data_IF_081117497141
#
_entry.id   IF_081117497141
#
_cell.length_a   1.000
_cell.length_b   1.000
_cell.length_c   1.000
_cell.angle_alpha   90.00
_cell.angle_beta   90.00
_cell.angle_gamma   90.00
#
_symmetry.space_group_name_H-M   'P 1'
#
loop_
_entity.id
_entity.type
_entity.pdbx_description
1 polymer ?
#
# COMPACT_ATOMS: atom_id res chain seq x y z
N UNK A 1 2.19 5.74 -1.99
CA UNK A 1 2.07 4.52 -2.18
C UNK A 1 1.20 3.54 -1.67
N UNK A 2 0.79 2.83 -2.44
CA UNK A 2 -0.01 1.56 -2.29
C UNK A 2 0.00 -0.05 -2.07
N UNK A 3 -0.10 -0.54 -1.46
CA UNK A 3 -0.37 -2.18 -1.58
C UNK A 3 -1.96 -2.74 -1.82
N UNK A 4 -2.04 -3.28 -2.62
CA UNK A 4 -3.10 -4.34 -2.36
C UNK A 4 -3.04 -5.61 -1.97
N UNK A 5 -4.28 -5.92 -1.51
CA UNK A 5 -4.67 -7.35 -0.62
C UNK A 5 -6.14 -8.02 -0.81
N UNK A 6 -6.44 -8.56 -0.90
CA UNK A 6 -7.19 -9.96 -1.79
C UNK A 6 -7.99 -10.44 -0.86
N UNK A 7 -9.20 -10.11 0.22
CA UNK A 7 -9.56 -10.97 1.42
C UNK A 7 -8.79 -11.07 2.69
N UNK A 8 -9.11 -11.33 3.44
CA UNK A 8 -8.79 -11.70 4.97
C UNK A 8 -9.36 -11.40 5.92
N UNK A 9 -9.40 -11.89 7.73
CA UNK A 9 -9.76 -11.70 8.23
C UNK A 9 -9.34 -9.90 8.91
N UNK A 10 -9.11 -9.40 9.72
CA UNK A 10 -8.75 -8.01 10.43
C UNK A 10 -7.85 -8.59 10.93
N UNK A 11 -6.55 -8.19 10.82
CA UNK A 11 -5.23 -8.40 11.49
C UNK A 11 -5.56 -7.67 13.10
N UNK A 12 -5.06 -8.42 13.68
CA UNK A 12 -4.95 -8.45 15.58
C UNK A 12 -4.31 -6.69 15.69
N UNK A 13 -4.47 -6.01 16.57
CA UNK A 13 -4.00 -4.58 16.52
C UNK A 13 -2.60 -4.44 16.63
N UNK A 14 -2.05 -5.75 17.10
CA UNK A 14 -0.59 -5.92 16.89
C UNK A 14 0.19 -6.15 16.17
N UNK A 15 -0.57 -6.49 14.37
CA UNK A 15 0.35 -6.92 13.69
C UNK A 15 -0.23 -5.69 12.50
N UNK A 16 -0.93 -4.52 12.89
CA UNK A 16 -1.46 -3.10 12.13
C UNK A 16 -0.35 -2.95 12.07
N UNK A 17 0.60 -2.52 10.68
CA UNK A 17 1.51 -1.95 10.75
C UNK A 17 1.59 -0.24 10.43
N UNK A 18 0.07 -0.28 10.26
CA UNK A 18 -0.12 1.86 10.46
C UNK A 18 -0.77 1.97 11.47
N UNK A 19 -0.14 2.58 12.30
CA UNK A 19 -0.54 2.65 13.81
C UNK A 19 -1.62 3.79 14.11
N UNK A 20 -1.91 4.71 13.39
CA UNK A 20 -2.21 6.00 12.66
C UNK A 20 -2.83 5.88 11.89
N UNK A 21 -4.43 5.48 11.35
CA UNK A 21 -4.82 5.80 9.85
C UNK A 21 -5.91 5.52 9.86
N UNK A 22 -6.56 6.35 8.95
CA UNK A 22 -8.20 5.81 8.50
C UNK A 22 -8.22 4.94 7.89
N UNK A 23 -9.43 4.05 8.36
CA UNK A 23 -10.00 3.30 7.17
C UNK A 23 -11.36 3.60 6.75
N UNK A 24 -11.61 3.21 5.43
CA UNK A 24 -12.65 3.43 4.57
C UNK A 24 -13.10 2.17 4.27
N UNK A 25 -14.67 1.76 4.05
CA UNK A 25 -15.26 1.18 3.27
C UNK A 25 -16.08 1.68 2.00
N UNK A 26 -15.53 1.07 1.01
CA UNK A 26 -16.33 1.57 -0.84
C UNK A 26 -16.54 0.25 -1.48
N UNK A 27 -18.01 0.21 -0.94
CA UNK A 27 -18.39 -1.43 -1.44
C UNK A 27 -17.31 -2.63 -1.02
N UNK A 28 -17.34 -3.34 -2.31
CA UNK A 28 -16.65 -4.38 -2.13
C UNK A 28 -14.84 -4.28 -1.70
N UNK A 29 -14.49 -2.77 -1.26
CA UNK A 29 -12.98 -2.24 -0.73
C UNK A 29 -12.79 -1.76 0.34
N UNK A 30 -11.49 -2.33 0.84
CA UNK A 30 -11.63 -1.44 2.33
C UNK A 30 -10.32 -0.68 2.16
N UNK A 31 -10.01 0.40 2.38
CA UNK A 31 -9.43 1.23 2.36
C UNK A 31 -8.55 1.58 3.48
N UNK A 32 -7.06 1.34 3.88
CA UNK A 32 -6.40 1.98 4.73
C UNK A 32 -5.65 2.92 4.47
N UNK A 33 -5.64 4.18 4.79
CA UNK A 33 -4.50 5.05 4.67
C UNK A 33 -3.87 5.68 5.99
N UNK A 34 -2.51 5.81 6.03
CA UNK A 34 -1.68 5.98 7.26
C UNK A 34 -0.42 6.88 6.67
N UNK A 35 -0.39 7.86 7.51
CA UNK A 35 1.34 8.07 7.34
C UNK A 35 2.64 7.88 7.98
N UNK A 36 3.49 8.42 6.92
CA UNK A 36 4.59 7.15 7.20
C UNK A 36 5.63 8.41 7.75
N UNK A 37 6.15 8.34 9.25
CA UNK A 37 6.96 9.25 9.48
C UNK A 37 8.25 8.40 10.49
N UNK A 38 9.35 9.33 10.70
CA UNK A 38 10.82 8.45 11.26
C UNK A 38 10.39 8.10 12.71
N UNK A 39 11.34 7.39 13.19
CA UNK A 39 10.82 7.55 14.59
C UNK A 39 11.14 8.75 15.58
N UNK A 40 12.13 9.45 14.82
CA UNK A 40 12.83 10.53 15.92
C UNK A 40 12.39 11.95 14.85
N UNK A 41 11.35 12.16 14.51
CA UNK A 41 11.14 13.28 13.89
C UNK A 41 9.55 13.40 13.25
N UNK A 42 8.77 14.31 13.55
CA UNK A 42 7.59 14.85 12.85
C UNK A 42 7.39 15.26 11.24
N UNK A 43 8.19 14.77 11.18
CA UNK A 43 8.43 15.11 9.44
C UNK A 43 7.99 13.98 8.43
N UNK A 44 6.57 14.15 7.73
CA UNK A 44 6.09 13.44 7.23
C UNK A 44 6.92 13.15 5.94
N UNK A 45 6.85 11.65 6.06
CA UNK A 45 8.06 10.65 4.90
C UNK A 45 7.24 10.48 3.32
N UNK A 46 5.83 10.07 4.07
CA UNK A 46 4.84 9.60 2.71
C UNK A 46 3.58 9.33 3.43
N UNK A 47 2.79 8.78 2.87
CA UNK A 47 1.82 7.92 2.89
C UNK A 47 1.26 6.80 2.68
N UNK A 48 0.86 5.96 3.09
CA UNK A 48 0.95 4.50 2.14
C UNK A 48 -0.88 4.55 2.68
N UNK A 49 -1.23 3.74 1.95
CA UNK A 49 -2.39 3.14 1.36
C UNK A 49 -2.74 1.40 1.34
N UNK A 50 -3.59 1.11 1.78
CA UNK A 50 -3.63 -0.62 1.95
C UNK A 50 -5.11 -0.82 1.15
N UNK A 51 -5.24 -1.53 -0.08
CA UNK A 51 -6.63 -1.48 -0.80
C UNK A 51 -6.60 -3.03 -0.78
N UNK A 52 -7.60 -3.63 0.20
CA UNK A 52 -8.23 -4.89 0.03
C UNK A 52 -9.42 -4.99 -0.48
N UNK A 53 -9.82 -5.81 -1.58
CA UNK A 53 -10.92 -6.93 -2.07
C UNK A 53 -11.53 -7.54 -1.25
N UNK A 54 -12.49 -7.45 -0.89
CA UNK A 54 -12.95 -8.57 0.01
C UNK A 54 -13.60 -9.89 -0.56
N UNK A 55 -13.79 -9.97 -1.71
CA UNK A 55 -14.91 -11.18 -2.09
C UNK A 55 -13.64 -12.14 -2.31
N UNK A 56 -12.69 -11.71 -3.08
CA UNK A 56 -11.62 -12.77 -3.59
C UNK A 56 -10.75 -12.80 -2.93
N UNK A 57 -9.73 -13.97 -2.72
CA UNK A 57 -8.65 -13.80 -1.89
C UNK A 57 -6.94 -14.61 -2.87
N UNK A 58 -7.78 -14.99 -4.11
CA UNK A 58 -6.93 -15.04 -5.28
C UNK A 58 -6.44 -13.71 -6.10
N UNK A 59 -5.06 -13.14 -5.84
CA UNK A 59 -4.32 -12.42 -6.58
C UNK A 59 -4.46 -12.41 -7.59
N UNK A 60 -4.41 -13.05 -8.63
CA UNK A 60 -4.70 -13.20 -10.33
C UNK A 60 -6.25 -12.69 -10.97
N UNK A 61 -7.24 -13.59 -10.08
CA UNK A 61 -8.51 -13.15 -10.10
C UNK A 61 -9.38 -12.19 -9.64
N UNK A 62 -8.39 -11.42 -8.90
CA UNK A 62 -8.63 -9.74 -8.22
C UNK A 62 -7.83 -8.92 -9.16
N UNK A 63 -6.68 -9.33 -10.15
CA UNK A 63 -6.06 -8.33 -10.78
C UNK A 63 -6.86 -7.55 -10.96
N UNK A 64 -7.39 -7.92 -12.50
CA UNK A 64 -8.33 -6.58 -12.86
C UNK A 64 -8.96 -6.02 -12.44
N UNK A 65 -9.80 -6.64 -11.35
CA UNK A 65 -10.29 -5.00 -10.53
C UNK A 65 -9.61 -4.13 -9.66
N UNK A 66 -8.92 -4.53 -9.22
CA UNK A 66 -8.10 -4.38 -8.26
C UNK A 66 -7.05 -3.10 -9.33
N UNK A 67 -6.68 -3.26 -10.42
CA UNK A 67 -6.28 -2.38 -11.84
C UNK A 67 -7.37 -1.63 -11.96
N UNK A 68 -8.41 -1.69 -12.26
CA UNK A 68 -9.77 -0.71 -12.39
C UNK A 68 -9.54 0.12 -11.49
N UNK A 69 -9.58 0.16 -9.90
CA UNK A 69 -9.84 0.76 -8.57
C UNK A 69 -8.85 1.96 -8.90
N UNK A 70 -7.27 1.29 -8.96
CA UNK A 70 -6.22 1.69 -8.75
C UNK A 70 -6.04 2.88 -9.86
N UNK A 71 -6.83 2.82 -10.76
CA UNK A 71 -6.59 3.38 -11.67
C UNK A 71 -7.48 4.55 -12.03
N UNK A 72 -8.87 4.49 -11.80
CA UNK A 72 -9.61 5.41 -10.72
C UNK A 72 -9.68 6.51 -10.04
N UNK A 73 -8.62 5.76 -8.96
CA UNK A 73 -8.45 5.94 -7.13
C UNK A 73 -7.15 7.33 -8.08
N UNK A 74 -6.33 7.08 -9.10
CA UNK A 74 -4.93 7.91 -9.43
C UNK A 74 -5.73 8.75 -10.17
N UNK A 75 -6.68 8.47 -11.47
CA UNK A 75 -7.15 9.76 -12.08
C UNK A 75 -8.08 10.69 -10.69
N UNK A 76 -8.30 10.83 -9.71
CA UNK A 76 -8.80 11.35 -8.64
C UNK A 76 -8.13 12.37 -7.56
N UNK A 77 -6.92 11.31 -7.87
CA UNK A 77 -5.95 12.01 -6.62
C UNK A 77 -5.32 13.18 -7.88
N UNK A 78 -4.78 12.80 -9.08
CA UNK A 78 -4.44 13.51 -10.13
C UNK A 78 -5.46 15.30 -10.69
N UNK A 79 -6.75 14.56 -10.38
CA UNK A 79 -7.15 15.84 -10.55
C UNK A 79 -7.44 16.99 -9.24
N UNK A 80 -6.65 16.33 -8.45
CA UNK A 80 -7.21 17.19 -6.99
C UNK A 80 -5.75 17.98 -7.22
N UNK A 81 -4.67 17.92 -7.93
CA UNK A 81 -2.92 18.50 -7.95
C UNK A 81 -2.65 18.62 -6.86
N UNK A 82 -2.65 17.95 -6.25
CA UNK A 82 -2.50 17.00 -4.62
C UNK A 82 -0.40 16.75 -4.85
N UNK A 83 0.41 17.67 -4.07
CA UNK A 83 2.17 17.29 -4.35
C UNK A 83 2.32 15.94 -4.20
N UNK A 84 3.41 15.71 -4.70
CA UNK A 84 3.83 14.29 -4.50
C UNK A 84 3.55 13.63 -6.13
N UNK A 85 4.10 12.19 -6.04
CA UNK A 85 3.69 11.05 -6.83
C UNK A 85 2.60 9.53 -6.28
N UNK A 86 1.56 9.40 -6.51
CA UNK A 86 0.93 8.31 -6.62
C UNK A 86 2.24 6.91 -6.98
N UNK A 87 2.58 5.92 -6.37
CA UNK A 87 3.11 4.91 -6.80
C UNK A 87 2.20 3.35 -6.31
N UNK A 88 2.09 2.67 -6.93
CA UNK A 88 1.61 1.18 -7.25
C UNK A 88 3.04 -0.08 -7.04
N UNK A 89 3.12 -0.48 -6.31
CA UNK A 89 4.43 -1.66 -6.59
C UNK A 89 3.76 -3.08 -6.24
N UNK A 90 3.89 -3.53 -7.24
CA UNK A 90 3.55 -4.89 -7.15
C UNK A 90 4.54 -5.96 -7.16
N UNK A 91 4.45 -6.65 -5.95
CA UNK A 91 5.95 -7.60 -6.16
C UNK A 91 5.73 -8.67 -6.94
N UNK A 92 6.79 -9.35 -7.61
CA UNK A 92 6.17 -11.19 -7.73
C UNK A 92 6.68 -12.11 -6.40
N UNK A 93 5.53 -12.23 -6.09
CA UNK A 93 5.70 -12.86 -5.11
C UNK A 93 6.26 -14.38 -4.93
N UNK A 94 5.80 -14.66 -6.37
CA UNK A 94 6.59 -16.31 -6.41
C UNK A 94 8.44 -16.56 -6.38
N UNK A 95 9.09 -14.94 -5.97
CA UNK A 95 9.95 -14.93 -5.65
C UNK A 95 10.09 -15.27 -4.02
N UNK A 96 9.67 -15.26 -3.78
CA UNK A 96 9.70 -15.37 -2.20
C UNK A 96 8.87 -16.38 -1.63
N UNK A 97 8.72 -17.49 -2.65
CA UNK A 97 7.68 -18.46 -2.42
C UNK A 97 6.55 -18.76 -2.20
N UNK A 98 5.68 -17.67 -2.41
CA UNK A 98 4.49 -17.59 -2.36
C UNK A 98 3.44 -18.12 -3.29
N UNK A 99 2.42 -18.41 -2.61
CA UNK A 99 1.75 -19.29 -3.81
C UNK A 99 -0.17 -17.67 -4.63
N UNK A 100 -0.69 -17.65 -5.01
CA UNK A 100 -1.55 -17.18 -5.22
C UNK A 100 -2.64 -16.79 -4.58
N UNK A 101 -2.80 -17.12 -3.61
CA UNK A 101 -3.90 -17.10 -2.25
C UNK A 101 -3.09 -16.45 -1.23
N UNK A 102 -3.99 -15.04 -1.52
CA UNK A 102 -3.52 -13.84 -0.10
C UNK A 102 -3.41 -14.08 1.41
N UNK A 103 -1.96 -14.32 1.65
CA UNK A 103 -1.70 -14.61 3.02
C UNK A 103 -0.97 -13.01 3.72
N UNK A 104 -1.18 -13.00 5.15
CA UNK A 104 -0.28 -12.58 5.72
C UNK A 104 1.09 -12.22 5.40
N UNK A 105 1.79 -13.37 4.78
CA UNK A 105 2.84 -12.95 4.33
C UNK A 105 3.27 -12.40 3.32
N UNK A 106 2.23 -12.43 2.12
CA UNK A 106 1.79 -11.32 0.90
C UNK A 106 2.32 -9.67 1.60
N UNK A 107 1.11 -9.97 3.13
CA UNK A 107 0.93 -8.50 3.87
C UNK A 107 2.55 -8.10 3.80
N UNK A 108 3.30 -8.86 4.41
CA UNK A 108 4.61 -8.51 4.85
C UNK A 108 5.82 -8.01 4.22
N UNK A 109 5.65 -8.56 2.73
CA UNK A 109 6.34 -8.73 1.53
C UNK A 109 5.95 -7.26 0.90
N UNK A 110 5.25 -7.12 0.98
CA UNK A 110 3.94 -5.53 -0.19
C UNK A 110 4.85 -4.42 0.87
N UNK A 111 4.54 -4.86 2.24
CA UNK A 111 4.96 -3.62 3.03
C UNK A 111 6.50 -3.52 3.50
N UNK A 112 7.19 -4.07 3.54
CA UNK A 112 8.88 -4.40 3.29
C UNK A 112 9.13 -3.56 2.24
N UNK A 113 8.61 -3.53 0.83
CA UNK A 113 8.93 -3.65 -0.14
C UNK A 113 8.71 -2.05 -0.36
N UNK A 114 7.17 -1.47 -0.41
CA UNK A 114 7.24 -0.49 0.20
C UNK A 114 7.71 0.79 0.97
N UNK A 115 7.98 0.03 1.95
CA UNK A 115 8.96 0.93 2.62
C UNK A 115 10.49 0.90 2.63
N UNK A 116 10.97 0.12 1.65
CA UNK A 116 12.37 0.36 1.25
C UNK A 116 12.20 1.27 -0.21
N UNK A 117 10.93 1.60 -0.60
CA UNK A 117 11.00 2.42 -1.51
C UNK A 117 10.61 3.59 -1.29
N UNK A 118 9.87 3.97 -0.21
CA UNK A 118 9.84 5.10 0.44
C UNK A 118 11.24 6.07 1.54
N UNK A 119 11.84 4.91 1.75
CA UNK A 119 13.22 5.42 2.33
C UNK A 119 14.26 5.80 1.15
N UNK A 120 14.55 5.13 -0.27
CA UNK A 120 15.33 5.27 -1.13
C UNK A 120 14.45 6.40 -1.70
N UNK A 121 13.52 7.02 -2.25
CA UNK A 121 13.29 8.17 -2.34
C UNK A 121 13.30 9.45 -1.75
N UNK A 122 13.25 9.08 0.03
CA UNK A 122 13.79 9.94 0.71
C UNK A 122 15.47 10.53 0.56
N UNK A 123 15.77 9.43 0.44
CA UNK A 123 17.68 9.54 0.10
C UNK A 123 17.89 9.90 -0.70
N UNK A 124 17.42 9.55 -2.12
CA UNK A 124 17.47 10.38 -3.75
C UNK A 124 17.26 12.20 -3.39
N UNK A 125 16.46 12.56 -2.55
CA UNK A 125 15.88 13.84 -2.25
C UNK A 125 16.77 14.70 -1.60
N UNK A 126 17.69 14.07 -0.49
CA UNK A 126 18.37 14.63 0.26
C UNK A 126 19.70 14.73 -0.37
N UNK A 127 20.17 13.41 -0.92
CA UNK A 127 21.66 14.12 -1.92
C UNK A 127 21.57 15.10 -2.84
N UNK A 128 20.16 15.14 -3.29
CA UNK A 128 20.05 16.59 -4.43
C UNK A 128 20.52 17.99 -3.66
N UNK A 129 19.67 17.61 -2.45
CA UNK A 129 19.91 18.78 -1.69
C UNK A 129 21.57 19.74 -0.98
N UNK A 130 22.61 18.15 -1.09
CA UNK A 130 23.71 18.63 -0.78
C UNK A 130 24.74 18.73 -1.85
#
# INVERSE_FOLDING_TARGET
MASNKAGGKPLSPCTNPIPEGFQYQLGDFQLRVGKVSPTHSENLRGIVMEVEYLPISSMEKARQIMGEFLEIWQEAVSKRSLPGQFMHIEPNFAEYGLADHYTSQHTAVQYAIVMAQLIATVQAVQSVRN
#
